data_IF_618021898496
#
_entry.id   IF_618021898496
#
_cell.length_a   1.000
_cell.length_b   1.000
_cell.length_c   1.000
_cell.angle_alpha   90.00
_cell.angle_beta   90.00
_cell.angle_gamma   90.00
#
_symmetry.space_group_name_H-M   'P 1'
#
loop_
_entity.id
_entity.type
_entity.pdbx_description
1 polymer ?
#
# COMPACT_ATOMS: atom_id res chain seq x y z
N UNK A 1 16.40 -14.48 19.84
CA UNK A 1 16.17 -13.09 19.73
C UNK A 1 16.57 -12.43 18.65
N UNK A 2 17.04 -12.67 17.22
CA UNK A 2 17.98 -12.51 16.45
C UNK A 2 17.30 -12.16 14.90
N UNK A 3 16.79 -13.44 14.63
CA UNK A 3 16.15 -13.65 13.26
C UNK A 3 14.98 -13.23 13.13
N UNK A 4 14.12 -12.77 14.07
CA UNK A 4 12.80 -12.41 13.80
C UNK A 4 12.46 -11.27 13.74
N UNK A 5 13.75 -10.57 13.99
CA UNK A 5 13.98 -8.81 13.79
C UNK A 5 14.50 -8.52 12.29
N UNK A 6 15.53 -9.46 12.07
CA UNK A 6 15.59 -9.42 10.67
C UNK A 6 14.67 -9.94 9.66
N UNK A 7 14.09 -10.55 10.11
CA UNK A 7 13.06 -11.56 9.25
C UNK A 7 11.71 -10.40 8.69
N UNK A 8 11.18 -9.44 10.44
CA UNK A 8 10.52 -8.38 10.23
C UNK A 8 10.74 -7.08 8.99
N UNK A 9 11.96 -7.26 9.29
CA UNK A 9 12.76 -5.95 8.43
C UNK A 9 12.37 -5.89 7.16
N UNK A 10 13.02 -7.20 6.41
CA UNK A 10 13.09 -7.59 4.99
C UNK A 10 11.80 -7.57 4.55
N UNK A 11 10.94 -8.10 5.30
CA UNK A 11 9.46 -8.36 5.21
C UNK A 11 8.75 -6.46 5.01
N UNK A 12 9.23 -5.96 6.07
CA UNK A 12 8.77 -4.40 5.91
C UNK A 12 9.41 -3.93 4.67
N UNK A 13 10.70 -4.14 4.16
CA UNK A 13 11.13 -3.33 3.15
C UNK A 13 10.85 -4.20 1.73
N UNK A 14 10.05 -5.02 1.73
CA UNK A 14 9.29 -5.65 0.67
C UNK A 14 8.02 -5.34 0.64
N UNK A 15 7.62 -4.87 1.90
CA UNK A 15 5.87 -4.24 1.53
C UNK A 15 6.11 -2.64 1.00
N UNK A 16 7.16 -1.54 1.62
CA UNK A 16 7.18 -0.66 1.40
C UNK A 16 7.57 -0.52 -0.52
N UNK A 17 8.22 -1.69 -0.41
CA UNK A 17 9.00 -1.66 -2.13
C UNK A 17 7.25 -1.81 -3.10
N UNK A 18 6.61 -3.01 -2.79
CA UNK A 18 5.28 -3.50 -3.02
C UNK A 18 4.24 -2.09 -2.88
N UNK A 19 4.12 -1.16 -1.86
CA UNK A 19 2.96 -0.75 -1.68
C UNK A 19 3.17 0.89 -2.80
N UNK A 20 4.60 1.54 -2.70
CA UNK A 20 4.60 2.11 -3.71
C UNK A 20 3.92 1.97 -5.29
N UNK A 21 4.65 0.92 -5.65
CA UNK A 21 4.01 0.00 -7.02
C UNK A 21 2.32 0.42 -6.93
N UNK A 22 1.63 -0.42 -6.00
CA UNK A 22 0.25 0.06 -5.63
C UNK A 22 -0.02 1.28 -5.74
N UNK A 23 0.36 1.80 -5.05
CA UNK A 23 0.24 3.25 -5.50
C UNK A 23 0.17 4.33 -6.65
N UNK A 24 1.69 3.93 -7.39
CA UNK A 24 1.47 4.55 -8.63
C UNK A 24 0.61 3.81 -9.73
N UNK A 25 0.21 2.55 -9.54
CA UNK A 25 -1.15 2.16 -10.35
C UNK A 25 -2.35 2.46 -10.10
N UNK A 26 -2.69 2.52 -8.72
CA UNK A 26 -3.96 3.66 -8.46
C UNK A 26 -4.16 4.52 -9.33
N UNK A 27 -2.97 5.54 -8.74
CA UNK A 27 -2.95 6.71 -9.40
C UNK A 27 -3.31 7.15 -10.91
N UNK A 28 -2.68 5.95 -11.75
CA UNK A 28 -3.14 5.89 -13.28
C UNK A 28 -4.65 5.40 -13.31
N UNK A 29 -4.85 4.28 -12.83
CA UNK A 29 -6.52 4.33 -12.55
C UNK A 29 -7.30 5.14 -12.65
N UNK A 30 -6.99 5.82 -11.55
CA UNK A 30 -8.04 7.16 -10.89
C UNK A 30 -7.85 8.10 -11.92
N UNK A 31 -6.50 8.57 -12.71
CA UNK A 31 -6.51 9.29 -13.74
C UNK A 31 -7.19 9.30 -14.87
N UNK A 32 -7.16 7.72 -15.24
CA UNK A 32 -7.86 7.41 -16.40
C UNK A 32 -9.40 7.55 -15.89
N UNK A 33 -9.98 7.13 -15.02
CA UNK A 33 -11.22 6.88 -14.49
C UNK A 33 -11.78 8.27 -14.29
N UNK A 34 -11.27 9.36 -13.95
CA UNK A 34 -11.65 10.60 -14.19
C UNK A 34 -11.48 11.54 -15.72
N UNK A 35 -10.23 10.70 -15.91
CA UNK A 35 -10.17 11.06 -17.85
C UNK A 35 -9.02 12.32 -18.10
N UNK A 36 -8.10 12.66 -16.86
CA UNK A 36 -7.22 13.57 -16.59
C UNK A 36 -6.05 13.00 -17.47
N UNK A 37 -5.68 14.42 -18.06
CA UNK A 37 -4.42 13.81 -18.98
C UNK A 37 -3.00 13.55 -18.23
N UNK A 38 -3.25 13.88 -16.98
CA UNK A 38 -1.77 13.80 -16.12
C UNK A 38 -2.27 13.45 -14.63
N UNK A 39 -1.22 12.28 -13.79
CA UNK A 39 -1.24 12.48 -12.59
C UNK A 39 -0.69 13.93 -11.61
N UNK A 40 -1.54 13.97 -10.65
CA UNK A 40 -2.32 15.33 -9.82
C UNK A 40 -1.77 14.83 -8.07
N UNK A 41 -1.23 15.98 -7.49
CA UNK A 41 -1.17 15.16 -6.37
C UNK A 41 -2.74 14.83 -5.35
N UNK A 42 -3.39 15.32 -6.08
CA UNK A 42 -5.02 14.63 -5.36
C UNK A 42 -5.10 13.00 -5.92
N UNK A 43 -4.73 12.67 -7.08
CA UNK A 43 -4.64 11.38 -7.15
C UNK A 43 -4.05 10.10 -6.50
N UNK A 44 -2.27 11.32 -6.24
CA UNK A 44 -1.57 10.33 -5.71
C UNK A 44 -1.46 10.39 -3.82
N UNK A 45 -2.35 11.54 -3.69
CA UNK A 45 -3.32 11.12 -2.00
C UNK A 45 -4.31 10.48 -1.93
N UNK A 46 -5.05 10.23 -2.86
CA UNK A 46 -6.31 9.02 -3.01
C UNK A 46 -5.78 7.62 -2.90
N UNK A 47 -4.74 7.65 -3.51
CA UNK A 47 -4.15 6.76 -3.71
C UNK A 47 -3.65 6.19 -2.92
N UNK A 48 -2.74 6.83 -2.21
CA UNK A 48 -2.02 6.41 -0.43
C UNK A 48 -2.50 6.25 0.36
N UNK A 49 -3.75 6.79 0.45
CA UNK A 49 -5.07 6.95 1.38
C UNK A 49 -5.41 5.27 1.78
N UNK A 50 -6.11 4.68 0.15
CA UNK A 50 -6.30 3.89 -0.47
C UNK A 50 -5.60 2.61 -0.03
N UNK A 51 -4.52 2.71 -0.24
CA UNK A 51 -3.62 1.67 0.21
C UNK A 51 -3.29 1.64 1.39
N UNK A 52 -3.26 2.39 2.34
CA UNK A 52 -2.82 2.26 3.82
C UNK A 52 -4.00 2.10 4.31
N UNK A 53 -5.61 1.83 3.72
CA UNK A 53 -6.38 1.41 4.57
C UNK A 53 -6.66 -0.01 3.90
N UNK A 54 -5.87 -0.30 2.81
CA UNK A 54 -5.97 -1.79 2.35
C UNK A 54 -4.93 -2.38 3.34
N UNK A 55 -4.08 -1.91 3.27
CA UNK A 55 -2.81 -2.21 4.42
C UNK A 55 -3.24 -2.63 5.71
N UNK A 56 -4.34 -1.46 6.58
CA UNK A 56 -4.42 -1.99 7.61
C UNK A 56 -5.54 -3.06 7.66
N UNK A 57 -6.60 -3.08 6.60
CA UNK A 57 -7.24 -4.18 6.43
C UNK A 57 -6.60 -5.17 6.76
N UNK A 58 -5.44 -5.48 5.41
CA UNK A 58 -5.08 -6.55 5.68
C UNK A 58 -4.36 -7.05 7.16
N UNK A 59 -4.05 -6.29 7.92
CA UNK A 59 -2.91 -6.09 8.94
C UNK A 59 -4.03 -6.66 10.20
N UNK A 60 -5.42 -6.28 10.25
CA UNK A 60 -6.54 -6.54 11.23
C UNK A 60 -7.07 -8.04 10.75
N UNK A 61 -7.00 -8.37 9.55
CA UNK A 61 -7.63 -9.53 9.64
C UNK A 61 -6.42 -11.05 9.14
N UNK A 62 -5.44 -10.63 9.24
CA UNK A 62 -4.28 -11.55 9.61
C UNK A 62 -4.40 -11.99 11.44
N UNK A 63 -4.49 -10.61 11.92
CA UNK A 63 -4.82 -10.71 13.30
C UNK A 63 -5.61 -11.42 14.29
N UNK A 64 -7.58 -11.55 13.66
CA UNK A 64 -8.62 -12.10 13.29
C UNK A 64 -8.37 -13.51 13.58
N UNK A 65 -7.66 -14.44 12.55
CA UNK A 65 -7.62 -15.82 12.22
C UNK A 65 -6.38 -15.73 12.94
N UNK A 66 -6.18 -15.22 14.44
CA UNK A 66 -4.69 -15.65 14.55
C UNK A 66 -4.98 -15.87 16.61
N UNK A 67 -6.31 -16.03 16.61
CA UNK A 67 -7.07 -16.39 17.78
C UNK A 67 -8.35 -16.90 17.95
#
# INVERSE_FOLDING_TARGET
MKLTVLSNATKGEHFLGSSVNSIIELSILITEEHADSFINHLHLLTSLLITSLNFHQSYFSNFAFKY
#
